data_IF_796449955104
#
_entry.id   IF_796449955104
#
_cell.length_a   1.000
_cell.length_b   1.000
_cell.length_c   1.000
_cell.angle_alpha   90.00
_cell.angle_beta   90.00
_cell.angle_gamma   90.00
#
_symmetry.space_group_name_H-M   'P 1'
#
loop_
_entity.id
_entity.type
_entity.pdbx_description
1 polymer ?
#
# COMPACT_ATOMS: atom_id res chain seq x y z
N UNK A 1 -2.72 -8.04 4.65
CA UNK A 1 -2.65 -6.67 5.44
C UNK A 1 -0.97 -6.32 6.01
N UNK A 2 -1.55 -6.20 7.53
CA UNK A 2 -0.55 -6.14 8.31
C UNK A 2 0.67 -6.55 8.16
N UNK A 3 1.26 -7.76 7.96
CA UNK A 3 2.34 -7.86 7.93
C UNK A 3 3.17 -7.15 6.76
N UNK A 4 2.83 -6.62 5.72
CA UNK A 4 3.14 -6.15 4.23
C UNK A 4 2.66 -4.65 4.13
N UNK A 5 1.57 -4.43 4.93
CA UNK A 5 1.19 -3.36 4.33
C UNK A 5 0.54 -3.13 2.82
N UNK A 6 0.69 -4.57 2.58
CA UNK A 6 -0.01 -4.83 0.89
C UNK A 6 -2.19 -4.88 1.43
N UNK A 7 -2.35 -3.73 1.35
CA UNK A 7 -4.36 -3.98 0.91
C UNK A 7 -4.30 -5.33 0.20
N UNK A 8 -5.38 -5.76 0.58
CA UNK A 8 -5.63 -7.24 0.05
C UNK A 8 -6.10 -7.10 -1.19
N UNK A 9 -6.85 -6.03 -1.78
CA UNK A 9 -6.57 -5.65 -3.35
C UNK A 9 -5.82 -6.20 -4.38
N UNK A 10 -3.95 -6.50 -4.30
CA UNK A 10 -3.28 -6.94 -5.29
C UNK A 10 -3.41 -8.51 -4.76
N UNK A 11 -4.34 -8.92 -4.24
CA UNK A 11 -4.92 -10.53 -4.67
C UNK A 11 -6.53 -10.79 -4.16
N UNK A 12 -7.24 -10.11 -3.66
CA UNK A 12 -8.61 -10.14 -3.56
C UNK A 12 -9.34 -9.31 -5.08
N UNK A 13 -8.61 -8.52 -5.76
CA UNK A 13 -8.76 -8.03 -6.87
C UNK A 13 -9.31 -9.49 -8.11
N UNK A 14 -8.04 -9.58 -8.43
CA UNK A 14 -7.78 -11.48 -9.25
C UNK A 14 -8.98 -12.52 -8.47
N UNK A 15 -8.95 -12.53 -7.27
CA UNK A 15 -9.96 -13.36 -6.84
C UNK A 15 -11.39 -13.30 -6.91
N UNK A 16 -11.94 -12.51 -6.79
CA UNK A 16 -13.10 -11.89 -7.07
C UNK A 16 -13.16 -11.73 -8.79
N UNK A 17 -12.51 -11.29 -9.29
CA UNK A 17 -12.96 -11.72 -10.86
C UNK A 17 -12.28 -13.03 -11.25
N UNK A 18 -11.77 -13.96 -11.27
CA UNK A 18 -12.29 -15.32 -11.58
C UNK A 18 -12.65 -16.13 -10.63
N UNK A 19 -13.58 -15.78 -9.61
CA UNK A 19 -13.82 -16.76 -8.63
C UNK A 19 -15.69 -16.17 -8.45
N UNK A 20 -15.64 -15.28 -8.40
CA UNK A 20 -17.13 -14.29 -8.11
C UNK A 20 -17.37 -13.84 -9.90
N UNK A 21 -16.52 -13.37 -10.98
CA UNK A 21 -16.77 -13.15 -11.76
C UNK A 21 -17.29 -12.08 -11.73
N UNK A 22 -16.77 -11.09 -11.22
CA UNK A 22 -17.43 -9.86 -10.67
C UNK A 22 -16.43 -8.50 -11.95
N UNK A 23 -17.22 -7.65 -12.41
CA UNK A 23 -16.71 -6.63 -13.04
C UNK A 23 -15.67 -6.01 -12.89
N UNK A 24 -14.14 -5.92 -13.31
CA UNK A 24 -12.93 -4.85 -12.70
C UNK A 24 -13.48 -3.77 -11.86
N UNK A 25 -14.76 -3.36 -12.17
CA UNK A 25 -14.70 -1.71 -11.60
C UNK A 25 -15.24 -2.40 -10.46
N UNK A 26 -16.37 -3.63 -10.41
CA UNK A 26 -16.82 -4.00 -9.05
C UNK A 26 -15.90 -4.01 -8.16
N UNK A 27 -14.94 -5.06 -8.63
CA UNK A 27 -14.09 -6.02 -7.94
C UNK A 27 -13.03 -4.48 -7.16
N UNK A 28 -12.36 -3.73 -8.18
CA UNK A 28 -11.63 -2.47 -7.61
C UNK A 28 -12.68 -1.67 -6.29
N UNK A 29 -13.87 -1.50 -6.15
CA UNK A 29 -14.40 -0.69 -5.50
C UNK A 29 -14.97 -1.75 -4.06
N UNK A 30 -14.93 -2.80 -3.98
CA UNK A 30 -15.15 -4.09 -3.06
C UNK A 30 -13.91 -4.23 -2.64
N UNK A 31 -12.55 -4.13 -3.16
CA UNK A 31 -11.48 -4.63 -2.15
C UNK A 31 -10.79 -3.18 -1.72
N UNK A 32 -11.17 -2.19 -2.50
CA UNK A 32 -11.13 -0.88 -1.57
C UNK A 32 -11.28 -0.79 -0.39
N UNK A 33 -12.54 -0.98 -0.24
CA UNK A 33 -14.05 -0.58 0.85
C UNK A 33 -13.53 -1.72 2.10
N UNK A 34 -13.62 -3.17 1.29
CA UNK A 34 -12.87 -4.02 2.44
C UNK A 34 -11.35 -3.68 3.04
N UNK A 35 -10.49 -3.00 2.56
CA UNK A 35 -9.22 -3.21 2.65
C UNK A 35 -9.22 -1.74 3.80
N UNK A 36 -10.03 -0.91 3.51
CA UNK A 36 -10.19 0.29 5.10
C UNK A 36 -9.85 -0.51 6.70
N UNK A 37 -11.09 -1.12 6.81
CA UNK A 37 -11.10 -2.07 8.12
C UNK A 37 -9.98 -2.77 8.33
N UNK A 38 -9.04 -4.05 7.88
CA UNK A 38 -7.78 -4.37 8.16
C UNK A 38 -6.22 -3.11 7.84
N UNK A 39 -6.57 -1.98 7.25
CA UNK A 39 -5.67 -1.05 7.54
C UNK A 39 -5.45 -0.35 8.60
N UNK A 40 -6.68 0.06 9.10
CA UNK A 40 -7.55 1.00 10.57
C UNK A 40 -6.78 0.01 11.40
N UNK A 41 -7.25 -1.16 11.28
CA UNK A 41 -6.95 -2.20 12.67
C UNK A 41 -5.70 -2.77 12.86
N UNK A 42 -4.44 -2.61 11.66
CA UNK A 42 -3.32 -2.80 11.45
C UNK A 42 -2.59 -1.69 11.88
N UNK A 43 -3.00 -0.21 11.78
CA UNK A 43 -2.43 0.69 11.98
C UNK A 43 -2.49 1.06 13.59
N UNK A 44 -3.76 0.52 13.99
CA UNK A 44 -4.03 0.95 15.35
C UNK A 44 -3.08 0.04 16.43
N UNK A 45 -3.02 -1.76 15.83
CA UNK A 45 -1.87 -2.46 16.35
C UNK A 45 -0.46 -1.96 16.21
N UNK A 46 -0.30 -1.15 15.33
CA UNK A 46 1.17 -0.69 15.15
C UNK A 46 1.44 0.46 16.31
N UNK A 47 0.33 1.42 15.94
CA UNK A 47 0.41 2.76 16.89
C UNK A 47 0.21 2.03 18.53
N UNK A 48 -0.34 1.21 19.34
CA UNK A 48 -0.24 0.52 20.57
C UNK A 48 1.18 -0.11 20.86
N UNK A 49 2.03 -0.56 19.50
CA UNK A 49 3.47 -0.43 20.21
C UNK A 49 4.31 0.30 19.86
N UNK A 50 3.72 1.84 19.30
CA UNK A 50 4.64 2.51 19.25
C UNK A 50 5.72 3.35 17.96
N UNK A 51 4.90 2.04 16.74
CA UNK A 51 5.54 1.74 15.53
C UNK A 51 4.60 3.18 14.92
N UNK A 52 4.07 4.37 15.15
CA UNK A 52 3.54 4.73 14.45
C UNK A 52 4.05 6.23 14.46
N UNK A 53 4.51 7.24 13.64
CA UNK A 53 5.24 8.92 13.74
C UNK A 53 4.19 9.35 13.09
N UNK A 54 3.23 9.68 13.95
CA UNK A 54 1.53 10.45 13.43
C UNK A 54 2.12 12.04 12.47
N UNK A 55 3.04 12.66 12.63
CA UNK A 55 3.73 13.98 11.80
C UNK A 55 3.96 13.62 10.72
N UNK A 56 4.57 12.42 10.58
CA UNK A 56 5.13 11.79 9.00
C UNK A 56 3.56 10.87 8.10
N UNK A 57 2.98 10.65 9.28
CA UNK A 57 1.80 10.28 8.73
C UNK A 57 0.80 11.33 8.31
N UNK A 58 0.33 12.67 8.50
CA UNK A 58 -0.68 13.59 8.48
C UNK A 58 0.24 14.12 7.26
N UNK A 59 1.61 14.28 6.99
CA UNK A 59 2.56 14.94 5.82
C UNK A 59 1.82 13.96 4.15
N UNK A 60 2.30 12.89 4.72
CA UNK A 60 1.88 11.44 3.65
C UNK A 60 0.53 11.55 3.41
N UNK A 61 -0.63 11.91 4.25
CA UNK A 61 -2.11 11.17 4.13
C UNK A 61 -2.80 12.78 2.94
N UNK A 62 -2.06 13.84 3.59
CA UNK A 62 -2.56 15.34 2.51
C UNK A 62 -2.85 14.92 1.32
N UNK A 63 -1.71 14.87 0.98
CA UNK A 63 -1.42 14.92 -0.93
C UNK A 63 -2.11 13.60 -1.28
N UNK A 64 -1.82 12.40 -0.72
CA UNK A 64 -2.33 11.07 -0.95
C UNK A 64 -3.57 11.15 -0.65
N UNK A 65 -4.69 11.57 -0.28
CA UNK A 65 -6.22 11.75 -0.02
C UNK A 65 -6.53 12.56 -1.19
N UNK A 66 -5.79 13.76 -1.41
CA UNK A 66 -6.61 15.04 -2.33
C UNK A 66 -6.29 14.35 -4.08
N UNK A 67 -5.01 13.72 -4.30
CA UNK A 67 -5.05 13.04 -5.29
C UNK A 67 -5.37 11.48 -5.80
N UNK A 68 -5.37 10.68 -5.00
CA UNK A 68 -6.41 9.56 -5.02
C UNK A 68 -7.54 9.26 -5.61
N UNK A 69 -8.75 10.22 -5.34
CA UNK A 69 -9.58 10.29 -6.54
C UNK A 69 -9.55 10.74 -7.57
N UNK A 70 -8.50 11.94 -7.88
CA UNK A 70 -8.36 12.97 -8.83
C UNK A 70 -7.44 11.79 -9.80
N UNK A 71 -6.59 10.97 -9.38
CA UNK A 71 -5.87 9.90 -10.39
C UNK A 71 -7.27 8.74 -10.49
N UNK A 72 -7.97 8.45 -9.86
CA UNK A 72 -9.09 7.82 -10.25
C UNK A 72 -9.93 7.77 -11.11
N UNK A 73 -9.94 8.69 -10.96
CA UNK A 73 -10.73 9.00 -12.31
C UNK A 73 -10.16 9.61 -13.62
N UNK A 74 -9.23 10.11 -13.71
CA UNK A 74 -8.30 10.46 -14.49
C UNK A 74 -7.25 9.14 -15.39
N UNK A 75 -7.39 7.86 -14.21
CA UNK A 75 -6.85 6.89 -14.87
C UNK A 75 -7.87 6.07 -15.65
N UNK A 76 -8.81 6.19 -15.91
CA UNK A 76 -10.07 5.91 -16.42
C UNK A 76 -9.62 6.04 -18.50
N UNK A 77 -8.78 6.85 -18.11
CA UNK A 77 -8.89 6.76 -19.83
C UNK A 77 -7.48 6.58 -20.20
N UNK A 78 -6.39 5.77 -18.95
CA UNK A 78 -5.06 5.35 -19.39
C UNK A 78 -4.87 4.30 -20.05
N UNK A 79 -4.08 3.32 -20.85
CA UNK A 79 -4.26 2.30 -20.70
C UNK A 79 -3.07 1.36 -19.59
N UNK A 80 -3.68 0.27 -18.87
CA UNK A 80 -3.49 0.05 -17.81
C UNK A 80 -2.27 -0.73 -18.11
N UNK A 81 -1.66 -1.40 -18.75
CA UNK A 81 -0.51 -2.27 -19.16
C UNK A 81 0.78 -1.56 -19.11
N UNK A 82 1.04 -0.26 -19.26
CA UNK A 82 2.54 0.39 -19.28
C UNK A 82 2.72 0.79 -17.77
N UNK A 83 1.42 1.77 -17.07
CA UNK A 83 1.26 1.70 -16.23
C UNK A 83 1.84 0.97 -14.60
N UNK A 84 0.62 -0.15 -14.94
CA UNK A 84 1.58 -1.59 -14.16
C UNK A 84 3.24 -1.72 -14.16
N UNK A 85 3.16 -2.18 -15.38
CA UNK A 85 4.65 -1.88 -15.57
C UNK A 85 5.91 -0.84 -15.23
N UNK A 86 5.80 0.01 -15.39
CA UNK A 86 6.41 1.35 -14.66
C UNK A 86 6.25 0.64 -13.42
N UNK A 87 4.69 0.73 -12.00
CA UNK A 87 5.02 0.53 -11.17
C UNK A 87 5.72 -1.19 -10.51
N UNK A 88 6.15 -1.96 -11.43
CA UNK A 88 6.72 -3.60 -11.37
C UNK A 88 8.17 -2.99 -10.80
N UNK A 89 8.47 -2.00 -12.16
CA UNK A 89 10.03 -1.81 -12.23
C UNK A 89 10.52 -0.74 -10.52
N UNK A 90 9.26 -0.19 -10.06
CA UNK A 90 9.57 0.62 -8.92
C UNK A 90 9.53 -0.28 -7.51
N UNK A 91 8.99 -1.06 -7.47
CA UNK A 91 8.68 -2.29 -6.70
C UNK A 91 10.18 -2.88 -6.66
N UNK A 92 10.56 -3.34 -7.45
CA UNK A 92 11.21 -4.25 -7.83
C UNK A 92 13.12 -3.13 -7.42
N UNK A 93 12.88 -1.91 -8.21
CA UNK A 93 14.24 -1.40 -7.33
C UNK A 93 13.91 -1.07 -5.91
N UNK A 94 12.87 -1.03 -5.20
CA UNK A 94 12.58 -0.78 -4.14
C UNK A 94 12.97 -1.84 -3.05
N UNK A 95 12.77 -2.93 -3.66
CA UNK A 95 12.93 -4.52 -3.19
C UNK A 95 14.96 -4.43 -2.60
N UNK A 96 15.33 -4.49 -4.07
CA UNK A 96 16.63 -4.29 -4.19
C UNK A 96 17.46 -2.88 -2.97
N UNK A 97 16.96 -2.12 -3.23
CA UNK A 97 17.27 -1.35 -2.91
C UNK A 97 17.18 -1.30 -1.26
N UNK A 98 16.24 -1.84 -0.28
CA UNK A 98 16.06 -1.87 0.75
C UNK A 98 16.74 -3.24 1.34
N UNK A 99 17.33 -4.18 0.59
CA UNK A 99 18.73 -5.16 1.38
C UNK A 99 19.88 -4.47 0.80
N UNK A 100 20.22 -3.63 -0.02
CA UNK A 100 21.16 -3.08 -0.37
C UNK A 100 21.35 -1.35 0.79
N UNK A 101 20.37 -1.60 1.03
CA UNK A 101 20.16 -0.39 2.12
C UNK A 101 21.53 0.04 3.06
N UNK A 102 21.64 -1.18 3.60
CA UNK A 102 23.29 -0.80 4.99
C UNK A 102 24.51 -0.92 4.26
N UNK A 103 23.99 -1.59 3.02
CA UNK A 103 26.09 -0.98 1.99
C UNK A 103 26.12 0.24 1.54
N UNK A 104 24.67 0.80 0.95
CA UNK A 104 24.89 1.95 -0.11
C UNK A 104 24.27 2.84 0.50
N UNK A 105 23.56 3.33 1.85
CA UNK A 105 23.42 4.33 2.45
C UNK A 105 24.02 4.36 3.99
N UNK A 106 24.31 3.43 4.56
CA UNK A 106 24.64 3.30 6.33
C UNK A 106 23.59 4.29 6.74
N UNK A 107 24.08 5.37 7.69
CA UNK A 107 23.34 6.03 8.83
C UNK A 107 23.14 7.51 7.76
N UNK A 108 23.10 7.14 6.28
CA UNK A 108 22.47 8.45 5.96
C UNK A 108 20.83 8.46 5.29
N UNK A 109 20.51 9.10 6.85
CA UNK A 109 19.03 9.78 6.79
C UNK A 109 18.64 11.46 6.28
N UNK A 110 17.61 11.05 5.58
CA UNK A 110 17.02 12.77 5.02
C UNK A 110 16.92 13.36 6.40
N UNK A 111 17.39 15.01 7.02
CA UNK A 111 16.43 15.31 8.35
C UNK A 111 16.14 16.99 7.88
N UNK A 112 15.45 17.51 8.62
CA UNK A 112 15.02 19.14 8.14
C UNK A 112 14.36 19.10 7.09
N UNK A 113 14.49 20.25 6.80
CA UNK A 113 13.27 20.99 5.35
C UNK A 113 13.14 19.64 4.21
N UNK A 114 14.70 18.80 3.98
CA UNK A 114 14.52 18.03 3.53
C UNK A 114 13.36 16.54 3.40
N UNK A 115 13.74 16.36 4.80
CA UNK A 115 12.70 15.31 5.07
C UNK A 115 11.07 15.44 5.47
N UNK A 116 11.10 16.84 5.30
CA UNK A 116 9.45 16.77 4.63
C UNK A 116 9.14 17.38 3.23
N UNK A 117 10.00 17.42 2.72
CA UNK A 117 10.08 17.19 1.03
C UNK A 117 9.70 15.88 0.70
N UNK A 118 10.29 14.91 1.34
CA UNK A 118 10.67 13.92 1.43
C UNK A 118 9.23 13.21 1.64
N UNK A 119 8.52 13.37 2.34
CA UNK A 119 7.61 12.97 2.77
C UNK A 119 6.15 13.34 2.37
N UNK A 120 6.37 14.58 1.42
CA UNK A 120 5.59 14.95 0.61
C UNK A 120 5.62 14.17 -0.11
N UNK A 121 6.68 14.30 -1.11
CA UNK A 121 6.93 13.25 -2.33
C UNK A 121 6.34 11.98 -1.92
N UNK A 122 6.63 11.17 -0.89
CA UNK A 122 5.93 10.08 -0.76
C UNK A 122 4.60 10.16 -0.35
N UNK A 123 3.66 10.81 -0.20
CA UNK A 123 1.96 11.08 -0.28
C UNK A 123 1.97 11.16 -1.58
N UNK A 124 2.40 12.14 -2.53
CA UNK A 124 2.00 11.95 -3.78
C UNK A 124 2.24 10.61 -4.52
N UNK A 125 3.42 9.96 -4.74
CA UNK A 125 3.64 8.95 -5.05
C UNK A 125 2.52 7.95 -4.52
N UNK A 126 2.03 7.85 -2.86
CA UNK A 126 1.35 7.14 -2.88
C UNK A 126 -0.23 7.28 -3.49
N UNK A 127 -0.82 8.50 -3.54
CA UNK A 127 -1.89 9.17 -4.36
C UNK A 127 -2.07 8.71 -5.53
N UNK A 128 -0.93 8.85 -6.27
CA UNK A 128 -0.71 8.45 -7.56
C UNK A 128 -0.86 7.02 -7.84
N UNK A 129 -0.42 6.20 -7.19
CA UNK A 129 -0.15 4.35 -7.16
C UNK A 129 -2.31 4.13 -6.89
N UNK A 130 -2.39 4.96 -5.91
CA UNK A 130 -3.63 4.17 -4.96
C UNK A 130 -4.91 4.28 -5.93
N UNK A 131 -4.34 5.91 -6.45
CA UNK A 131 -5.67 6.43 -7.71
C UNK A 131 -5.45 5.76 -9.28
N UNK A 132 -4.25 5.18 -9.39
CA UNK A 132 -4.29 4.58 -10.77
C UNK A 132 -4.55 3.47 -10.66
N UNK A 133 -3.95 2.48 -9.69
CA UNK A 133 -3.96 0.62 -9.53
C UNK A 133 -5.63 0.71 -9.40
N UNK A 134 -6.05 0.95 -8.32
CA UNK A 134 -6.94 0.83 -7.91
C UNK A 134 -6.73 0.11 -6.59
N UNK A 135 -5.56 -0.13 -6.34
CA UNK A 135 -5.05 -1.22 -5.36
C UNK A 135 -4.13 -0.17 -4.80
N UNK A 136 -4.21 -0.53 -2.95
CA UNK A 136 -3.42 0.09 -2.32
C UNK A 136 -2.46 0.54 -2.64
N UNK A 137 -1.53 1.95 -2.61
CA UNK A 137 0.09 2.27 -3.02
C UNK A 137 0.75 1.17 -1.96
N UNK A 138 0.38 0.65 -1.35
CA UNK A 138 1.28 -0.17 -0.10
C UNK A 138 2.39 -0.64 -0.27
N UNK A 139 2.80 -1.27 -1.23
CA UNK A 139 4.14 -1.98 -1.11
C UNK A 139 4.91 -0.90 -1.43
N UNK A 140 5.33 0.06 -2.16
CA UNK A 140 5.98 1.66 -2.50
C UNK A 140 6.06 2.20 -1.35
N UNK A 141 5.32 2.90 -0.45
CA UNK A 141 5.20 3.62 0.79
C UNK A 141 6.11 3.28 2.18
N UNK A 142 6.41 2.03 2.51
CA UNK A 142 6.98 1.25 3.14
C UNK A 142 8.53 1.36 2.96
N UNK A 143 8.86 1.13 1.63
CA UNK A 143 10.19 1.40 1.30
C UNK A 143 10.88 2.69 1.19
N UNK A 144 9.99 3.37 1.04
CA UNK A 144 10.38 4.87 0.38
C UNK A 144 10.71 5.69 1.71
N UNK A 145 9.81 5.44 3.10
CA UNK A 145 10.35 5.82 4.75
C UNK A 145 11.65 5.01 4.76
N UNK A 146 12.06 3.55 4.26
CA UNK A 146 12.95 3.27 4.85
C UNK A 146 14.47 3.88 4.19
N UNK A 147 14.19 3.73 3.01
CA UNK A 147 15.35 4.51 2.43
C UNK A 147 15.39 5.89 2.59
N UNK A 148 14.64 6.60 2.62
CA UNK A 148 14.94 7.68 2.89
C UNK A 148 14.94 8.71 3.97
N UNK A 149 14.33 8.23 5.05
CA UNK A 149 14.62 8.73 6.81
C UNK A 149 15.13 7.29 7.28
N UNK A 150 15.67 6.01 6.71
CA UNK A 150 15.89 5.50 7.92
C UNK A 150 15.21 4.67 8.90
N UNK A 151 14.00 4.94 8.67
CA UNK A 151 12.62 4.20 9.60
C UNK A 151 13.29 2.72 9.61
N UNK A 152 13.05 2.34 11.15
CA UNK A 152 12.96 1.30 11.26
C UNK A 152 11.82 0.25 10.40
N UNK A 153 11.78 -0.66 9.77
CA UNK A 153 11.01 -1.55 9.27
C UNK A 153 9.66 -1.72 9.93
N UNK A 154 9.35 -1.57 10.63
CA UNK A 154 8.11 -2.02 12.13
C UNK A 154 7.61 -0.52 11.98
N UNK A 155 8.24 0.88 12.16
CA UNK A 155 7.92 2.21 12.20
C UNK A 155 7.26 2.30 10.40
N UNK A 156 8.20 1.74 9.66
CA UNK A 156 7.62 2.48 8.39
C UNK A 156 6.20 1.70 7.73
N UNK A 157 6.10 0.34 8.69
CA UNK A 157 4.85 -0.23 8.19
C UNK A 157 3.86 0.32 9.01
N UNK A 158 3.88 1.02 9.91
CA UNK A 158 2.77 1.15 10.74
C UNK A 158 2.36 2.77 10.08
N UNK A 159 3.35 3.51 9.79
CA UNK A 159 2.82 4.97 8.97
C UNK A 159 2.55 4.86 8.05
N UNK A 160 2.55 3.64 6.98
CA UNK A 160 1.94 3.57 5.87
C UNK A 160 0.75 2.53 5.52
N UNK A 161 0.33 2.04 6.86
CA UNK A 161 -0.64 1.81 7.31
C UNK A 161 -1.64 2.94 7.80
N UNK A 162 -1.48 3.74 8.84
CA UNK A 162 -1.87 5.00 9.28
C UNK A 162 -2.34 6.07 8.03
N UNK A 163 -1.25 5.88 7.03
CA UNK A 163 -1.37 7.14 6.11
C UNK A 163 -1.97 6.85 4.95
N UNK A 164 -2.41 5.62 4.94
CA UNK A 164 -2.78 4.79 4.08
C UNK A 164 -5.03 5.06 4.42
N UNK A 165 -5.17 5.00 5.54
CA UNK A 165 -6.49 5.16 6.24
C UNK A 165 -7.24 6.19 5.40
N UNK A 166 -6.73 7.72 5.61
CA UNK A 166 -7.50 8.64 4.73
C UNK A 166 -7.52 8.67 3.35
N UNK A 167 -7.03 7.99 2.56
CA UNK A 167 -6.45 7.96 0.95
C UNK A 167 -7.65 7.02 0.54
N UNK A 168 -7.66 5.57 1.56
CA UNK A 168 -8.70 4.69 1.86
C UNK A 168 -10.09 5.68 1.22
N UNK A 169 -10.35 6.12 2.49
CA UNK A 169 -11.57 6.97 2.76
C UNK A 169 -11.70 7.24 2.00
N UNK A 170 -11.13 8.13 0.75
CA UNK A 170 -11.52 9.03 -0.11
C UNK A 170 -11.59 8.03 -1.15
N UNK A 171 -10.73 7.32 -1.67
CA UNK A 171 -11.33 6.39 -3.25
C UNK A 171 -12.67 5.96 -2.87
N UNK A 172 -12.82 5.21 -0.86
CA UNK A 172 -14.52 4.52 -1.01
C UNK A 172 -15.27 5.64 -1.60
N UNK A 173 -14.95 7.16 -1.18
CA UNK A 173 -16.25 8.13 -1.58
C UNK A 173 -16.35 8.18 -3.06
N UNK A 174 -15.57 8.38 -3.97
CA UNK A 174 -15.15 7.91 -5.17
C UNK A 174 -16.33 7.12 -5.77
N UNK A 175 -15.60 5.63 -5.21
CA UNK A 175 -15.83 4.32 -5.94
C UNK A 175 -17.21 4.28 -5.50
N UNK A 176 -18.06 4.36 -4.39
CA UNK A 176 -19.45 4.28 -3.98
C UNK A 176 -20.29 5.14 -4.45
N UNK A 177 -19.98 6.63 -4.94
CA UNK A 177 -20.78 7.19 -6.13
C UNK A 177 -20.89 7.06 -7.28
N UNK A 178 -20.04 5.85 -7.76
CA UNK A 178 -20.23 5.07 -9.12
C UNK A 178 -20.99 3.71 -8.74
N UNK A 179 -21.22 3.15 -7.87
CA UNK A 179 -22.26 2.22 -7.36
C UNK A 179 -21.34 1.33 -7.76
N UNK A 180 -19.79 1.03 -7.59
CA UNK A 180 -19.20 0.08 -7.91
C UNK A 180 -18.57 -1.39 -6.50
N UNK A 181 -19.54 -0.60 -5.85
CA UNK A 181 -19.02 -1.80 -4.30
C UNK A 181 -20.22 -2.90 -3.99
N UNK A 182 -19.75 -3.64 -3.97
CA UNK A 182 -20.26 -4.97 -3.38
C UNK A 182 -20.71 -4.94 -2.25
N UNK A 183 -21.30 -4.57 -0.90
CA UNK A 183 -21.53 -4.41 0.78
C UNK A 183 -21.66 -5.81 0.32
N UNK A 184 -22.59 -7.18 0.21
CA UNK A 184 -22.52 -7.76 0.43
C UNK A 184 -21.43 -8.93 0.27
N UNK A 185 -20.41 -8.68 0.05
CA UNK A 185 -19.15 -9.28 0.18
C UNK A 185 -18.31 -8.92 1.14
N UNK A 186 -18.63 -7.82 1.94
CA UNK A 186 -17.99 -6.94 2.55
C UNK A 186 -17.58 -7.96 4.16
N UNK A 187 -18.63 -8.27 4.17
CA UNK A 187 -18.46 -8.88 5.93
C UNK A 187 -17.54 -10.19 6.07
N UNK A 188 -17.28 -10.91 4.81
CA UNK A 188 -16.50 -12.18 4.43
C UNK A 188 -15.27 -11.67 4.34
N UNK A 189 -14.94 -10.68 3.85
CA UNK A 189 -13.81 -9.71 3.22
C UNK A 189 -13.22 -9.20 4.33
N UNK A 190 -13.62 -8.38 5.27
CA UNK A 190 -13.35 -7.39 6.27
C UNK A 190 -13.37 -9.01 7.42
N UNK A 191 -13.55 -9.72 7.92
CA UNK A 191 -12.93 -11.03 8.14
C UNK A 191 -12.02 -11.30 7.98
N UNK A 192 -11.66 -12.22 7.36
CA UNK A 192 -10.14 -12.01 6.51
C UNK A 192 -9.47 -11.30 6.26
N UNK A 193 -9.87 -10.34 6.06
CA UNK A 193 -8.84 -8.54 6.68
C UNK A 193 -8.60 -8.56 7.68
N UNK A 194 -9.76 -9.09 8.47
CA UNK A 194 -8.52 -8.39 10.32
C UNK A 194 -8.32 -9.42 10.90
N UNK A 195 -8.49 -10.85 10.82
CA UNK A 195 -8.04 -11.45 11.05
C UNK A 195 -5.90 -11.77 10.27
N UNK A 196 -6.19 -11.46 9.16
CA UNK A 196 -4.99 -11.82 8.46
C UNK A 196 -3.54 -10.48 8.88
N UNK A 197 -5.04 -9.30 9.53
CA UNK A 197 -3.91 -8.09 9.96
C UNK A 197 -3.40 -8.22 11.31
N UNK A 198 -4.34 -9.08 12.35
CA UNK A 198 -4.01 -9.34 13.36
C UNK A 198 -2.92 -10.25 13.27
N UNK A 199 -2.86 -11.00 12.56
CA UNK A 199 -2.07 -12.53 12.58
C UNK A 199 -0.49 -11.63 11.95
N UNK A 200 -0.94 -10.50 10.94
CA UNK A 200 0.33 -10.19 10.12
C UNK A 200 0.73 -9.28 11.19
N UNK A 201 0.45 -8.43 11.85
CA UNK A 201 0.64 -7.43 12.74
C UNK A 201 1.48 -8.21 14.06
N UNK A 202 1.03 -9.44 14.58
CA UNK A 202 1.76 -9.97 15.56
C UNK A 202 3.03 -10.10 14.67
N UNK A 203 3.27 -11.10 13.84
CA UNK A 203 4.66 -11.80 12.89
C UNK A 203 5.58 -10.59 13.18
N UNK A 204 5.13 -9.65 12.29
CA UNK A 204 6.21 -8.54 11.87
C UNK A 204 6.76 -7.73 13.46
N UNK A 205 5.41 -7.67 14.55
CA UNK A 205 6.51 -7.25 14.84
C UNK A 205 6.83 -7.65 16.38
N UNK A 206 6.90 -8.82 16.15
CA UNK A 206 7.28 -9.83 16.92
C UNK A 206 8.79 -10.17 16.39
N UNK A 207 9.04 -10.15 14.85
CA UNK A 207 10.42 -10.48 14.03
C UNK A 207 11.60 -9.54 14.38
N UNK A 208 13.02 -9.44 14.67
CA UNK A 208 13.72 -8.97 14.29
C UNK A 208 13.72 -7.80 12.94
N UNK A 209 14.16 -6.85 13.20
CA UNK A 209 13.69 -5.51 12.06
C UNK A 209 14.84 -6.48 10.55
N UNK A 210 15.81 -6.80 10.52
CA UNK A 210 16.47 -7.41 9.57
C UNK A 210 15.46 -8.78 8.37
N UNK A 211 14.74 -9.29 9.55
CA UNK A 211 14.56 -10.86 9.19
C UNK A 211 12.79 -10.02 8.37
N UNK A 212 12.23 -9.01 9.19
CA UNK A 212 10.98 -8.26 8.52
C UNK A 212 11.26 -7.94 7.15
N UNK A 213 12.57 -7.09 7.18
CA UNK A 213 13.13 -6.24 6.40
C UNK A 213 13.36 -7.16 5.18
N UNK A 214 13.93 -8.40 5.33
CA UNK A 214 14.28 -8.95 4.18
C UNK A 214 12.96 -9.83 3.57
N UNK A 215 11.94 -10.26 4.65
CA UNK A 215 10.89 -10.78 4.23
C UNK A 215 9.91 -9.69 3.25
N UNK A 216 9.85 -8.76 3.64
CA UNK A 216 9.44 -7.55 2.82
C UNK A 216 9.79 -7.27 1.31
N UNK A 217 11.51 -7.36 1.40
CA UNK A 217 11.74 -6.99 -0.08
C UNK A 217 11.29 -8.53 -0.97
N UNK A 218 11.83 -9.58 -0.31
CA UNK A 218 11.35 -10.94 -1.24
C UNK A 218 9.77 -10.78 -1.31
N UNK A 219 9.27 -10.30 -0.73
CA UNK A 219 7.68 -10.01 -1.13
C UNK A 219 7.45 -9.19 -2.68
N UNK A 220 8.17 -8.18 -2.30
CA UNK A 220 8.07 -6.81 -3.28
C UNK A 220 8.68 -7.39 -4.46
N UNK A 221 9.88 -7.89 -4.51
CA UNK A 221 10.46 -8.58 -5.59
C UNK A 221 9.57 -9.04 -6.64
N UNK A 222 8.64 -10.19 -5.75
CA UNK A 222 7.37 -11.41 -6.41
C UNK A 222 6.70 -10.27 -6.77
N UNK A 223 5.81 -8.89 -6.09
CA UNK A 223 4.75 -8.14 -6.35
C UNK A 223 5.13 -7.58 -8.18
N UNK A 224 6.40 -6.89 -7.93
CA UNK A 224 7.05 -6.41 -8.90
C UNK A 224 7.28 -7.68 -10.21
N UNK A 225 7.92 -8.80 -10.01
CA UNK A 225 7.75 -9.71 -11.39
C UNK A 225 6.35 -9.82 -11.80
N UNK A 226 5.78 -10.20 -10.93
CA UNK A 226 4.05 -10.22 -11.28
C UNK A 226 3.61 -9.07 -12.15
N UNK A 227 3.99 -7.88 -11.72
CA UNK A 227 3.68 -6.44 -12.40
C UNK A 227 4.16 -6.06 -14.22
N UNK A 228 5.08 -7.13 -14.40
CA UNK A 228 6.19 -6.90 -15.37
C UNK A 228 5.33 -7.88 -15.99
N UNK A 229 4.96 -8.89 -15.84
CA UNK A 229 4.71 -9.95 -16.46
C UNK A 229 3.50 -9.45 -17.48
N UNK A 230 3.54 -9.31 -18.92
CA UNK A 230 2.20 -9.32 -19.23
C UNK A 230 0.84 -10.06 -19.27
N UNK A 231 0.15 -9.56 -18.63
CA UNK A 231 -1.51 -9.94 -18.40
C UNK A 231 -1.57 -10.14 -20.51
N UNK A 232 -1.73 -11.48 -20.21
CA UNK A 232 -2.50 -12.41 -21.59
C UNK A 232 -3.85 -12.12 -21.13
N UNK A 233 -4.41 -10.85 -22.14
CA UNK A 233 -5.33 -10.91 -22.32
C UNK A 233 -6.24 -11.85 -23.22
N UNK A 234 -7.07 -13.19 -22.76
CA UNK A 234 -8.06 -13.58 -23.19
C UNK A 234 -9.10 -13.18 -23.33
#
# INVERSE_FOLDING_TARGET
>A
GGLFSLGGGTLTIPLMMAWLRLDPFAARGTALAAALFPAAFGAWLYHRAGQVDWRAVLVIAVPAMILTPVVGTLTERLPGGRLRQAFGVVVIAGAVLLILRDQLLGSAALHGTLQWGWLAFVGIAEGLVAGSVGVSGGPVLAPLLVLGLGMPQQLAQGCSLAARVPAVLAGIWENGRCGHVRIVLLPGLVLGGLSGAWLGSRIALSLPEMHLRSLFAVVLALIGVRYLRPRRED
#
